data_IF_026810623044
#
_entry.id   IF_026810623044
#
_cell.length_a   1.000
_cell.length_b   1.000
_cell.length_c   1.000
_cell.angle_alpha   90.00
_cell.angle_beta   90.00
_cell.angle_gamma   90.00
#
_symmetry.space_group_name_H-M   'P 1'
#
loop_
_entity.id
_entity.type
_entity.pdbx_description
1 polymer ?
#
# COMPACT_ATOMS: atom_id res chain seq x y z
N UNK A 1 25.28 43.61 38.18
CA UNK A 1 25.49 44.68 37.03
C UNK A 1 25.19 44.33 35.65
N UNK A 2 24.70 44.80 34.94
CA UNK A 2 23.94 44.97 33.37
C UNK A 2 24.77 44.73 32.75
N UNK A 3 24.94 44.08 31.63
CA UNK A 3 25.83 44.97 30.30
C UNK A 3 24.86 44.34 29.12
N UNK A 4 24.53 45.47 28.91
CA UNK A 4 23.63 45.53 27.17
C UNK A 4 24.33 45.70 26.05
N UNK A 5 24.59 45.64 25.11
CA UNK A 5 24.59 46.06 23.78
C UNK A 5 23.63 44.81 22.70
N UNK A 6 22.99 45.85 22.17
CA UNK A 6 22.58 46.94 21.40
C UNK A 6 23.34 46.54 19.92
N UNK A 7 22.05 46.30 19.87
CA UNK A 7 21.13 46.75 17.99
C UNK A 7 22.04 46.74 16.90
N UNK A 8 22.00 45.92 15.62
CA UNK A 8 22.38 46.74 14.48
C UNK A 8 21.28 46.38 13.53
N UNK A 9 20.25 47.40 13.40
CA UNK A 9 19.77 47.21 11.97
C UNK A 9 20.22 47.29 10.64
N UNK A 10 19.93 46.44 10.02
CA UNK A 10 20.05 46.94 8.11
C UNK A 10 19.25 46.30 7.70
N UNK A 11 18.33 47.55 7.06
CA UNK A 11 17.10 47.47 6.32
C UNK A 11 17.42 47.68 4.80
N UNK A 12 17.54 46.36 3.84
CA UNK A 12 17.65 47.22 2.65
C UNK A 12 16.11 46.50 1.75
N UNK A 13 15.25 47.63 1.47
CA UNK A 13 14.44 46.87 0.54
C UNK A 13 14.92 47.61 -0.48
N UNK A 14 14.73 46.78 -1.89
CA UNK A 14 14.72 47.24 -3.39
C UNK A 14 14.00 46.45 -4.43
N UNK A 15 13.07 47.29 -4.93
CA UNK A 15 11.94 46.21 -5.76
C UNK A 15 12.09 45.60 -7.05
N UNK A 16 11.01 45.00 -7.19
CA UNK A 16 10.32 45.32 -8.80
C UNK A 16 11.49 43.95 -9.89
N UNK A 17 10.59 43.00 -10.12
CA UNK A 17 9.72 43.22 -11.53
C UNK A 17 8.63 41.90 -11.66
N UNK A 18 7.81 42.05 -12.15
CA UNK A 18 6.51 40.92 -12.59
C UNK A 18 7.47 40.95 -14.05
N UNK A 19 7.26 39.25 -14.32
CA UNK A 19 7.44 38.28 -15.46
C UNK A 19 6.03 37.67 -15.50
N UNK A 20 5.17 37.93 -16.04
CA UNK A 20 4.07 36.85 -15.98
C UNK A 20 4.26 36.09 -17.72
N UNK A 21 4.97 34.87 -17.28
CA UNK A 21 4.95 34.05 -18.41
C UNK A 21 3.86 33.32 -18.13
N UNK A 22 2.78 33.28 -19.49
CA UNK A 22 1.55 32.24 -19.81
C UNK A 22 2.23 31.52 -20.41
N UNK A 23 2.94 30.40 -20.01
CA UNK A 23 2.99 28.80 -20.85
C UNK A 23 1.71 28.34 -20.98
N UNK A 24 0.88 28.00 -21.90
CA UNK A 24 0.24 27.06 -22.37
C UNK A 24 0.13 26.28 -21.79
N UNK A 25 -0.85 25.64 -21.22
CA UNK A 25 -1.58 24.26 -21.03
C UNK A 25 -1.00 22.85 -21.81
N UNK A 26 0.16 22.00 -21.22
CA UNK A 26 0.33 21.21 -21.79
C UNK A 26 -0.69 19.78 -21.64
N UNK A 27 -1.28 19.59 -22.51
CA UNK A 27 -2.47 18.57 -22.77
C UNK A 27 -1.92 17.33 -21.95
N UNK A 28 -3.08 16.95 -21.06
CA UNK A 28 -2.60 15.59 -20.18
C UNK A 28 -2.61 14.65 -21.10
N UNK A 29 -1.43 14.00 -20.73
CA UNK A 29 -0.74 12.57 -21.34
C UNK A 29 -1.73 11.28 -20.88
N UNK A 30 -2.78 10.99 -22.01
CA UNK A 30 -3.27 9.94 -21.33
C UNK A 30 -2.69 8.50 -21.89
N UNK A 31 -1.69 8.25 -21.32
CA UNK A 31 -0.75 7.84 -21.27
C UNK A 31 -1.20 6.35 -20.71
N UNK A 32 -2.36 5.62 -21.15
CA UNK A 32 -2.35 4.31 -20.87
C UNK A 32 -1.79 2.97 -20.91
N UNK A 33 -1.05 2.85 -19.85
CA UNK A 33 -0.31 1.37 -19.57
C UNK A 33 0.55 1.27 -18.22
N UNK A 34 0.50 1.85 -17.46
CA UNK A 34 0.96 1.13 -16.07
C UNK A 34 1.25 -0.68 -16.77
N UNK A 35 2.51 -0.64 -16.55
CA UNK A 35 2.90 -2.24 -16.70
C UNK A 35 2.13 -2.63 -15.53
N UNK A 36 1.05 -3.51 -16.21
CA UNK A 36 -0.22 -3.97 -14.74
C UNK A 36 0.08 -5.50 -14.44
N UNK A 37 1.40 -6.01 -14.57
CA UNK A 37 2.19 -7.50 -15.15
C UNK A 37 2.58 -8.35 -13.80
N UNK A 38 2.86 -7.53 -12.77
CA UNK A 38 3.31 -8.32 -11.68
C UNK A 38 3.36 -7.98 -10.19
N UNK A 39 2.05 -7.55 -10.04
CA UNK A 39 1.16 -6.92 -8.67
C UNK A 39 0.18 -8.04 -8.67
N UNK A 40 -0.11 -8.64 -7.27
CA UNK A 40 -0.88 -10.03 -7.46
C UNK A 40 -2.30 -9.65 -6.36
N UNK A 41 -3.25 -9.18 -7.26
CA UNK A 41 -5.06 -8.79 -6.40
C UNK A 41 -5.21 -7.88 -7.28
N UNK A 42 -6.28 -7.16 -6.44
CA UNK A 42 -6.93 -5.89 -6.64
C UNK A 42 -6.16 -4.99 -5.73
N UNK A 43 -5.89 -3.38 -6.57
CA UNK A 43 -5.42 -2.46 -5.43
C UNK A 43 -6.43 -2.25 -4.81
N UNK A 44 -6.72 -2.07 -3.15
CA UNK A 44 -7.64 -1.41 -2.47
C UNK A 44 -7.43 -0.42 -1.29
N UNK A 45 -5.84 0.12 -1.57
CA UNK A 45 -5.54 1.40 -0.78
C UNK A 45 -3.70 1.45 -1.46
N UNK A 46 -3.51 3.00 -1.22
CA UNK A 46 -2.64 3.53 -1.26
C UNK A 46 -2.26 4.35 -0.38
N UNK A 47 -1.18 4.70 -0.04
CA UNK A 47 -0.52 6.08 0.74
C UNK A 47 1.17 6.15 0.53
N UNK A 48 1.23 7.66 1.19
CA UNK A 48 2.66 7.94 1.02
C UNK A 48 3.37 8.07 2.72
N UNK A 49 4.05 7.45 2.77
CA UNK A 49 4.68 7.46 4.52
C UNK A 49 6.39 7.91 4.33
N UNK A 50 6.67 8.93 4.73
CA UNK A 50 8.46 9.40 4.83
C UNK A 50 8.89 9.27 3.48
N UNK A 51 7.85 9.34 2.51
CA UNK A 51 7.80 9.37 1.06
C UNK A 51 8.78 7.86 0.25
N UNK A 52 8.10 7.33 0.79
CA UNK A 52 7.64 6.26 0.42
C UNK A 52 6.48 5.85 0.21
N UNK A 53 6.08 5.08 -0.73
CA UNK A 53 4.78 4.58 -1.19
C UNK A 53 4.45 3.13 -0.87
N UNK A 54 3.06 2.99 -0.41
CA UNK A 54 2.24 1.95 -0.07
C UNK A 54 1.22 1.48 -0.85
N UNK A 55 1.61 0.45 -1.43
CA UNK A 55 0.24 0.16 -2.59
C UNK A 55 -0.12 -1.11 -1.91
N UNK A 56 -1.49 -1.65 -1.29
CA UNK A 56 -1.82 -2.59 -1.22
C UNK A 56 -3.33 -3.00 -2.08
N UNK A 57 -2.30 -4.53 -2.20
CA UNK A 57 -3.26 -5.04 -3.20
C UNK A 57 -4.09 -6.53 -2.20
N UNK A 58 -5.69 -7.04 -2.62
CA UNK A 58 -6.33 -7.83 -2.01
C UNK A 58 -6.72 -8.67 -2.65
N UNK A 59 -6.13 -9.82 -2.83
CA UNK A 59 -7.32 -11.50 -3.13
C UNK A 59 -8.15 -11.60 -2.40
N UNK A 60 -9.10 -12.32 -2.69
CA UNK A 60 -10.21 -13.02 -2.66
C UNK A 60 -10.26 -14.67 -3.06
N UNK A 61 -9.37 -15.70 -2.26
CA UNK A 61 -9.60 -16.88 -2.72
C UNK A 61 -10.30 -17.79 -2.98
N UNK A 62 -11.39 -17.14 -2.10
CA UNK A 62 -12.87 -18.10 -2.86
C UNK A 62 -13.21 -17.98 -4.27
N UNK A 63 -12.98 -17.11 -4.76
CA UNK A 63 -13.35 -16.72 -5.91
C UNK A 63 -12.45 -17.61 -7.15
N UNK A 64 -11.25 -18.10 -6.85
CA UNK A 64 -10.55 -19.06 -7.37
C UNK A 64 -10.55 -20.43 -8.32
N UNK A 65 -12.08 -20.06 -7.72
CA UNK A 65 -12.59 -21.55 -8.14
C UNK A 65 -13.01 -21.52 -9.72
N UNK A 66 -13.50 -20.10 -9.98
CA UNK A 66 -14.25 -20.22 -11.21
C UNK A 66 -13.11 -19.51 -12.39
N UNK A 67 -11.83 -19.42 -12.19
CA UNK A 67 -11.14 -18.34 -13.05
C UNK A 67 -10.23 -19.95 -13.36
N UNK A 68 -9.85 -20.94 -12.18
CA UNK A 68 -8.56 -21.95 -12.67
C UNK A 68 -9.45 -23.24 -13.25
N UNK A 69 -10.61 -22.95 -13.49
CA UNK A 69 -11.98 -24.51 -14.38
C UNK A 69 -11.37 -24.20 -15.88
N UNK A 70 -10.64 -23.10 -16.35
CA UNK A 70 -10.66 -23.19 -17.74
C UNK A 70 -9.30 -23.61 -18.49
N UNK A 71 -8.19 -23.75 -17.47
CA UNK A 71 -6.72 -24.28 -17.62
C UNK A 71 -5.93 -25.77 -17.52
N UNK A 72 -6.66 -26.63 -16.83
CA UNK A 72 -6.37 -27.87 -16.63
C UNK A 72 -7.40 -29.36 -17.48
N UNK A 73 -6.95 -29.16 -18.87
CA UNK A 73 -7.58 -30.32 -19.11
C UNK A 73 -6.21 -31.35 -19.03
N UNK A 74 -6.07 -31.98 -17.83
CA UNK A 74 -5.78 -33.41 -18.11
C UNK A 74 -5.57 -34.20 -16.64
N UNK A 75 -6.24 -35.11 -16.63
CA UNK A 75 -5.89 -35.77 -14.93
C UNK A 75 -7.11 -36.35 -13.98
N UNK A 76 -7.75 -37.63 -14.74
CA UNK A 76 -8.54 -38.02 -13.98
C UNK A 76 -8.66 -38.04 -12.40
N UNK A 77 -8.79 -37.28 -11.57
CA UNK A 77 -9.60 -37.93 -9.81
C UNK A 77 -10.83 -36.66 -9.50
N UNK A 78 -11.79 -37.20 -9.34
CA UNK A 78 -12.52 -36.80 -8.63
C UNK A 78 -12.09 -36.67 -7.01
N UNK A 79 -12.58 -35.46 -6.50
CA UNK A 79 -13.24 -35.47 -5.50
C UNK A 79 -13.11 -33.87 -4.51
N UNK A 80 -13.94 -33.56 -3.97
CA UNK A 80 -14.44 -32.76 -2.91
C UNK A 80 -14.66 -31.30 -3.02
N UNK A 81 -15.70 -30.93 -3.56
CA UNK A 81 -16.23 -29.55 -3.06
C UNK A 81 -15.36 -28.40 -1.68
N UNK A 82 -15.96 -27.13 -2.16
CA UNK A 82 -15.91 -25.83 -1.95
C UNK A 82 -15.03 -26.08 -0.71
N UNK A 83 -13.60 -26.36 -0.44
CA UNK A 83 -12.73 -26.59 0.13
C UNK A 83 -12.49 -25.36 1.04
N UNK A 84 -13.21 -24.85 1.80
CA UNK A 84 -13.96 -23.95 2.74
C UNK A 84 -12.44 -23.30 3.40
N UNK A 85 -11.29 -22.53 2.57
CA UNK A 85 -10.08 -22.06 2.99
C UNK A 85 -10.19 -21.55 4.34
N UNK A 86 -9.64 -21.52 5.39
CA UNK A 86 -9.83 -21.24 6.82
C UNK A 86 -9.27 -20.24 6.66
N UNK A 87 -8.25 -19.42 5.79
CA UNK A 87 -8.07 -17.79 5.77
C UNK A 87 -8.08 -17.76 4.31
N UNK A 88 -8.84 -17.22 3.61
CA UNK A 88 -9.25 -16.69 2.33
C UNK A 88 -8.68 -15.99 1.49
N UNK A 89 -8.49 -14.54 2.76
CA UNK A 89 -7.77 -13.52 1.61
C UNK A 89 -6.21 -13.09 2.10
N UNK A 90 -5.35 -13.20 0.87
CA UNK A 90 -4.47 -13.03 0.78
C UNK A 90 -4.25 -11.29 0.69
N UNK A 91 -3.13 -10.50 1.44
CA UNK A 91 -2.64 -9.26 1.12
C UNK A 91 -1.58 -8.87 0.84
N UNK A 92 -1.37 -8.48 -0.29
CA UNK A 92 0.37 -8.21 -0.37
C UNK A 92 0.65 -6.50 -0.28
N UNK A 93 1.07 -6.01 0.51
CA UNK A 93 2.13 -4.31 0.40
C UNK A 93 3.43 -4.40 -0.29
N UNK A 94 3.11 -3.32 -1.64
CA UNK A 94 4.25 -3.30 -2.37
C UNK A 94 4.49 -1.86 -1.87
N UNK A 95 6.19 -1.58 -1.50
CA UNK A 95 6.45 -0.55 -1.07
C UNK A 95 7.67 0.16 -1.97
N UNK A 96 7.89 1.29 -2.33
CA UNK A 96 8.16 1.94 -2.92
C UNK A 96 9.27 2.80 -2.11
N UNK A 97 10.60 3.20 -2.34
CA UNK A 97 11.50 3.84 -1.78
C UNK A 97 11.18 5.36 -2.69
N UNK A 98 11.80 6.60 -2.00
CA UNK A 98 12.14 7.88 -2.06
C UNK A 98 12.34 8.18 -3.93
N UNK A 99 13.28 7.07 -4.04
CA UNK A 99 13.50 6.76 -6.00
C UNK A 99 12.86 6.43 -6.68
N UNK A 100 11.66 5.61 -6.32
CA UNK A 100 10.94 4.85 -6.47
C UNK A 100 11.24 3.46 -6.74
N UNK A 101 12.40 3.27 -6.65
CA UNK A 101 13.17 1.69 -6.54
C UNK A 101 12.30 0.87 -5.18
N UNK A 102 11.85 -0.10 -5.94
CA UNK A 102 11.17 -1.54 -5.14
C UNK A 102 12.33 -1.70 -3.62
N UNK A 103 11.42 -2.00 -2.30
CA UNK A 103 11.93 -1.77 -1.37
C UNK A 103 11.63 -3.52 -1.12
N UNK A 104 13.03 -4.40 -1.33
CA UNK A 104 12.90 -6.28 -1.30
C UNK A 104 13.28 -6.43 0.53
N UNK A 105 13.74 -5.43 1.62
CA UNK A 105 14.35 -5.84 2.25
C UNK A 105 13.31 -5.37 3.45
N UNK A 106 12.81 -5.85 3.90
CA UNK A 106 11.93 -4.64 5.56
C UNK A 106 10.91 -5.78 6.35
N UNK A 107 11.30 -5.50 7.72
CA UNK A 107 9.69 -6.27 8.64
C UNK A 107 9.02 -5.34 8.34
N UNK A 108 7.63 -6.43 7.71
CA UNK A 108 6.37 -6.17 7.78
C UNK A 108 5.45 -6.59 8.48
N UNK A 109 4.38 -5.69 9.40
CA UNK A 109 3.35 -6.67 10.13
C UNK A 109 2.27 -5.72 9.88
N UNK A 110 1.13 -6.77 10.28
CA UNK A 110 -0.18 -6.29 9.95
C UNK A 110 -1.20 -6.65 11.13
N UNK A 111 -2.02 -5.55 11.79
CA UNK A 111 -2.91 -5.92 12.81
C UNK A 111 -4.13 -5.08 12.12
N UNK A 112 -5.24 -6.75 11.62
CA UNK A 112 -6.39 -6.35 11.22
C UNK A 112 -7.17 -6.29 12.47
N UNK A 113 -8.18 -5.60 12.43
CA UNK A 113 -9.66 -5.75 13.43
C UNK A 113 -10.84 -5.41 12.44
N UNK A 114 -11.44 -6.52 12.85
CA UNK A 114 -13.34 -6.49 12.31
C UNK A 114 -14.19 -5.65 13.11
N UNK A 115 -14.99 -5.56 13.03
CA UNK A 115 -16.49 -4.46 13.43
C UNK A 115 -16.69 -5.24 15.18
N UNK A 116 -16.97 -6.53 15.08
CA UNK A 116 -16.74 -7.25 16.27
C UNK A 116 -15.48 -7.10 17.43
N UNK A 117 -14.60 -6.55 16.81
CA UNK A 117 -13.31 -6.16 17.19
C UNK A 117 -12.29 -6.84 17.59
N UNK A 118 -12.49 -7.95 17.31
CA UNK A 118 -11.48 -9.42 16.98
C UNK A 118 -10.54 -8.78 15.85
N UNK A 119 -8.86 -9.25 16.47
CA UNK A 119 -8.10 -8.42 16.10
C UNK A 119 -6.88 -9.70 15.90
N UNK A 120 -6.36 -9.41 14.47
CA UNK A 120 -5.35 -10.52 14.33
C UNK A 120 -4.05 -9.85 13.93
N UNK A 121 -2.62 -10.34 14.42
CA UNK A 121 -1.97 -9.81 14.22
C UNK A 121 -0.64 -10.75 13.38
N UNK A 122 -0.45 -10.67 12.23
CA UNK A 122 0.34 -11.41 11.34
C UNK A 122 1.54 -10.77 10.63
N UNK A 123 3.04 -11.39 10.59
CA UNK A 123 4.24 -10.76 9.95
C UNK A 123 4.18 -11.38 8.41
N UNK A 124 4.13 -10.45 7.74
CA UNK A 124 4.51 -10.67 6.42
C UNK A 124 5.66 -11.19 6.29
N UNK A 125 5.47 -12.35 4.77
CA UNK A 125 6.43 -12.58 4.18
C UNK A 125 6.56 -12.37 2.67
N UNK A 126 8.01 -11.91 2.35
CA UNK A 126 8.48 -11.46 1.25
C UNK A 126 8.26 -12.32 0.19
N UNK A 127 7.33 -12.19 -0.99
CA UNK A 127 7.38 -12.67 -1.93
C UNK A 127 6.52 -12.29 -3.37
N UNK A 128 6.96 -12.06 -4.60
CA UNK A 128 6.47 -11.84 -5.88
C UNK A 128 6.56 -10.07 -5.63
N UNK A 129 8.22 -10.18 -5.28
CA UNK A 129 8.44 -8.55 -5.22
C UNK A 129 7.73 -7.85 -4.25
N UNK A 130 6.84 -7.97 -3.22
CA UNK A 130 5.95 -7.62 -2.25
C UNK A 130 5.92 -8.54 -0.62
N UNK A 131 5.48 -7.58 0.17
CA UNK A 131 4.94 -8.60 1.39
C UNK A 131 3.28 -9.04 1.35
N UNK A 132 3.45 -10.08 1.39
CA UNK A 132 2.35 -11.24 1.38
C UNK A 132 1.68 -11.53 2.99
N UNK A 133 0.39 -11.40 3.04
CA UNK A 133 -0.11 -12.23 4.32
C UNK A 133 -1.55 -13.20 3.78
N UNK A 134 -1.64 -13.99 4.67
CA UNK A 134 -2.85 -14.27 4.51
C UNK A 134 -3.97 -13.90 5.86
N UNK A 135 -4.86 -13.42 5.88
CA UNK A 135 -6.09 -13.05 6.72
C UNK A 135 -7.37 -13.87 6.64
N UNK A 136 -7.77 -14.00 7.80
CA UNK A 136 -9.30 -14.35 8.15
C UNK A 136 -10.27 -12.81 7.82
N UNK A 137 -10.92 -12.59 6.86
CA UNK A 137 -11.81 -11.32 6.59
C UNK A 137 -13.04 -12.04 5.79
N UNK A 138 -13.67 -13.20 6.15
CA UNK A 138 -14.90 -13.09 5.66
C UNK A 138 -15.95 -13.28 5.80
N UNK A 139 -16.13 -12.50 7.05
CA UNK A 139 -17.43 -11.68 7.20
C UNK A 139 -17.31 -10.47 7.07
N UNK A 140 -18.48 -10.27 6.67
CA UNK A 140 -18.68 -9.18 5.56
C UNK A 140 -19.00 -7.63 6.95
N UNK A 141 -18.38 -6.53 6.15
CA UNK A 141 -18.30 -5.65 6.90
C UNK A 141 -16.85 -4.63 7.25
N UNK A 142 -16.47 -3.66 8.15
CA UNK A 142 -15.63 -3.41 7.78
C UNK A 142 -14.45 -3.66 8.82
N UNK A 143 -13.07 -3.47 7.72
CA UNK A 143 -12.32 -3.90 9.00
C UNK A 143 -11.01 -2.42 8.56
N UNK A 144 -11.00 -2.34 10.39
CA UNK A 144 -9.02 -1.35 10.14
C UNK A 144 -8.15 -1.98 10.18
N UNK A 145 -7.39 -1.89 9.12
CA UNK A 145 -6.29 -2.39 8.98
C UNK A 145 -4.61 -1.46 9.24
N UNK A 146 -4.04 -2.07 9.72
CA UNK A 146 -2.71 -1.30 10.37
C UNK A 146 -1.47 -1.67 9.91
N UNK A 147 -0.53 -1.42 9.53
CA UNK A 147 0.66 -1.69 8.87
C UNK A 147 1.64 -1.13 9.16
N UNK A 148 2.44 -1.94 10.09
CA UNK A 148 3.59 -1.49 10.24
C UNK A 148 5.02 -2.19 9.54
N UNK A 149 5.80 -1.36 8.99
CA UNK A 149 7.01 -2.05 8.07
C UNK A 149 8.60 -0.92 8.73
N UNK A 150 9.15 -1.65 8.94
CA UNK A 150 10.59 -1.17 9.01
C UNK A 150 11.51 -1.88 8.17
N UNK A 151 11.70 -0.68 7.41
CA UNK A 151 12.80 -0.33 6.19
C UNK A 151 14.40 0.34 6.85
N UNK A 152 15.08 -0.46 7.15
CA UNK A 152 16.26 -0.10 7.94
C UNK A 152 16.16 0.83 9.30
N UNK A 153 16.21 1.51 9.46
CA UNK A 153 16.46 2.41 10.63
C UNK A 153 15.03 2.88 10.20
N UNK A 154 14.25 3.36 9.12
CA UNK A 154 12.99 3.91 8.85
C UNK A 154 11.24 3.29 9.53
N UNK A 155 10.77 3.59 10.20
CA UNK A 155 9.20 3.00 10.87
C UNK A 155 8.14 3.71 9.77
N UNK A 156 7.83 3.00 9.04
CA UNK A 156 6.57 3.33 8.49
C UNK A 156 5.39 2.56 9.18
N UNK A 157 4.28 3.48 8.91
CA UNK A 157 2.70 2.87 9.52
C UNK A 157 1.80 3.78 9.02
N UNK A 158 0.91 2.57 8.61
CA UNK A 158 -0.30 3.07 7.97
C UNK A 158 -1.42 2.49 8.68
N UNK A 159 -2.47 3.16 8.35
CA UNK A 159 -4.45 2.68 8.95
C UNK A 159 -4.74 3.51 8.01
N UNK A 160 -5.93 2.39 7.78
CA UNK A 160 -7.20 2.33 6.77
C UNK A 160 -7.87 1.90 7.07
N UNK A 161 -9.15 2.05 6.41
CA UNK A 161 -10.29 1.26 6.78
C UNK A 161 -10.92 0.19 5.58
N UNK A 162 -11.35 -0.90 5.19
CA UNK A 162 -11.50 -1.30 4.11
C UNK A 162 -13.08 -2.20 4.65
N UNK A 163 -14.27 -1.81 3.24
CA UNK A 163 -15.21 -2.56 3.84
C UNK A 163 -15.44 -3.97 2.56
N UNK A 164 -15.56 -5.09 3.32
CA UNK A 164 -15.60 -6.61 2.92
C UNK A 164 -17.02 -6.69 2.24
N UNK A 165 -17.40 -6.84 1.21
CA UNK A 165 -18.93 -7.08 1.19
C UNK A 165 -19.18 -8.44 0.98
#
# INVERSE_FOLDING_TARGET
MKKISLTTMCLVALAAALVFFSTTASAMDDGHDMDASDKIGELFHESMQNGYMLSYYLMDLRNQGDDMAADQSSGDHASHGEKQMDKPHHIMVYIMDKDHEPVTEAKVGFMIKNDAGETQKIMAMYMSKGFGITADMKAKGVYEIAVKAVVDDVTLMDRFSHEMK
#
